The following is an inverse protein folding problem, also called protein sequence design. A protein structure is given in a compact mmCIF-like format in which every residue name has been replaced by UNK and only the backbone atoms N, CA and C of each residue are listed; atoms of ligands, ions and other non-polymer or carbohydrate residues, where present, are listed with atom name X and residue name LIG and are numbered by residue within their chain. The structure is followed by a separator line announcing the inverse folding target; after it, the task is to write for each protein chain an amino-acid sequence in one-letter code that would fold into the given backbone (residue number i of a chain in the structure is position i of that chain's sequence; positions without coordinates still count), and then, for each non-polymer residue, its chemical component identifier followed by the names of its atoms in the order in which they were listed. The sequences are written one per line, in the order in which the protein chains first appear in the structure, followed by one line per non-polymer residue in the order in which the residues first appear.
data_IF_798776777360
#
_entry.id   IF_798776777360
#
_cell.length_a   1.000
_cell.length_b   1.000
_cell.length_c   1.000
_cell.angle_alpha   90.00
_cell.angle_beta   90.00
_cell.angle_gamma   90.00
#
_symmetry.space_group_name_H-M   'P 1'
#
loop_
_entity.id
_entity.type
_entity.pdbx_description
1 polymer ?
#
# COMPACT_ATOMS: atom_id res chain seq x y z
N UNK A 1 26.60 12.65 28.75
CA UNK A 1 27.94 13.00 27.31
C UNK A 1 28.50 11.73 27.18
N UNK A 2 28.74 10.92 28.42
CA UNK A 2 29.91 9.88 28.00
C UNK A 2 29.48 8.80 26.95
N UNK A 3 28.32 8.43 26.93
CA UNK A 3 27.90 7.50 26.12
C UNK A 3 27.75 7.74 24.74
N UNK A 4 27.20 8.65 24.23
CA UNK A 4 27.41 9.19 22.94
C UNK A 4 28.80 8.97 21.82
N UNK A 5 29.72 9.40 22.92
CA UNK A 5 30.99 9.30 22.05
C UNK A 5 31.74 7.83 22.42
N UNK A 6 30.98 7.32 23.38
CA UNK A 6 30.83 5.52 23.19
C UNK A 6 30.69 5.09 22.33
N UNK A 7 29.13 5.10 21.82
CA UNK A 7 28.54 4.47 20.75
C UNK A 7 29.20 4.95 18.92
N UNK A 8 29.52 6.47 18.95
CA UNK A 8 29.90 7.10 17.84
C UNK A 8 31.69 6.16 17.59
N UNK A 9 32.26 5.84 18.65
CA UNK A 9 33.72 5.79 18.66
C UNK A 9 33.46 3.87 18.16
N UNK A 10 32.69 3.17 18.95
CA UNK A 10 32.11 1.69 18.39
C UNK A 10 31.83 1.77 17.02
N UNK A 11 30.88 2.22 16.74
CA UNK A 11 30.50 2.66 15.40
C UNK A 11 31.57 2.73 14.27
N UNK A 12 32.75 3.51 14.86
CA UNK A 12 33.67 3.89 13.64
C UNK A 12 34.31 2.99 13.79
N UNK A 13 34.72 2.08 15.09
CA UNK A 13 35.83 1.31 14.98
C UNK A 13 35.04 0.02 14.03
N UNK A 14 33.81 -0.38 14.30
CA UNK A 14 33.17 -1.18 13.01
C UNK A 14 33.22 -1.12 11.75
N UNK A 15 33.11 0.17 11.61
CA UNK A 15 33.24 0.70 10.46
C UNK A 15 34.63 0.70 9.36
N UNK A 16 35.50 0.90 10.44
CA UNK A 16 36.76 1.23 9.70
C UNK A 16 37.49 0.05 9.24
N UNK A 17 37.23 -1.41 9.27
CA UNK A 17 37.77 -2.12 8.57
C UNK A 17 37.47 -2.16 7.69
N UNK A 18 35.99 -1.96 7.03
CA UNK A 18 35.69 -1.86 6.00
C UNK A 18 35.79 -0.80 5.36
N UNK A 19 36.32 0.25 5.94
CA UNK A 19 36.59 1.80 4.94
C UNK A 19 38.17 1.42 4.25
N UNK A 20 39.15 0.97 5.29
CA UNK A 20 40.16 0.55 4.78
C UNK A 20 40.88 -0.71 3.91
N UNK A 21 39.41 -1.62 3.53
CA UNK A 21 39.34 -2.75 2.98
C UNK A 21 39.01 -1.95 1.40
N UNK A 22 37.55 -1.42 1.76
CA UNK A 22 37.51 -0.86 0.21
C UNK A 22 38.20 0.17 0.00
N UNK A 23 39.02 0.91 0.53
CA UNK A 23 40.07 1.61 0.10
C UNK A 23 40.96 1.20 -0.56
N UNK A 24 41.83 0.17 0.36
CA UNK A 24 42.96 -0.72 -0.54
C UNK A 24 42.18 -1.52 -1.44
N UNK A 25 41.02 -1.72 -1.63
CA UNK A 25 40.59 -2.59 -2.33
C UNK A 25 40.51 -1.86 -4.00
N UNK A 26 40.00 -0.16 -3.78
CA UNK A 26 39.98 0.38 -4.99
C UNK A 26 41.49 0.77 -5.37
N UNK A 27 42.42 0.90 -4.54
CA UNK A 27 43.49 1.21 -4.79
C UNK A 27 44.52 0.68 -5.36
N UNK A 28 44.35 -1.11 -4.98
CA UNK A 28 44.47 -2.18 -5.70
C UNK A 28 44.32 -2.10 -7.04
N UNK A 29 43.00 -2.16 -7.06
CA UNK A 29 42.12 -2.16 -8.50
C UNK A 29 42.20 -1.58 -9.22
N UNK A 30 42.81 -0.24 -9.15
CA UNK A 30 43.39 1.19 -10.14
C UNK A 30 45.14 0.22 -10.40
N UNK A 31 45.58 0.01 -9.69
CA UNK A 31 47.02 -0.79 -10.16
C UNK A 31 46.43 -1.94 -11.01
N UNK A 32 46.21 -2.47 -11.13
CA UNK A 32 45.83 -3.99 -11.65
C UNK A 32 45.24 -3.39 -13.10
N UNK A 33 44.20 -2.77 -13.35
CA UNK A 33 44.03 -2.98 -14.25
C UNK A 33 42.24 -3.28 -14.72
N UNK A 34 41.64 -4.12 -13.31
CA UNK A 34 40.54 -4.67 -12.86
C UNK A 34 39.43 -3.70 -12.70
N UNK A 35 39.42 -2.35 -12.71
CA UNK A 35 38.42 -1.34 -12.55
C UNK A 35 36.70 -1.34 -13.18
N UNK A 36 37.57 -2.25 -14.81
CA UNK A 36 36.18 -2.63 -15.82
C UNK A 36 35.33 -3.58 -15.16
N UNK A 37 35.70 -4.77 -14.62
CA UNK A 37 35.34 -5.83 -14.32
C UNK A 37 34.59 -5.74 -12.69
N UNK A 38 34.48 -5.03 -12.12
CA UNK A 38 34.31 -4.74 -10.80
C UNK A 38 32.45 -3.64 -11.08
N UNK A 39 33.26 -2.54 -12.46
CA UNK A 39 32.42 -1.54 -12.57
C UNK A 39 31.04 -2.57 -13.63
N UNK A 40 31.47 -4.14 -13.80
CA UNK A 40 30.43 -4.65 -14.58
C UNK A 40 29.69 -5.78 -13.70
N UNK A 41 30.32 -6.01 -12.94
CA UNK A 41 30.06 -6.73 -11.34
C UNK A 41 28.93 -6.18 -10.81
N UNK A 42 29.04 -4.93 -10.33
CA UNK A 42 28.52 -3.65 -9.97
C UNK A 42 27.26 -3.59 -10.57
N UNK A 43 27.09 -3.31 -11.98
CA UNK A 43 26.20 -3.05 -12.82
C UNK A 43 25.43 -4.41 -12.80
N UNK A 44 25.96 -5.61 -12.74
CA UNK A 44 24.92 -6.97 -12.99
C UNK A 44 24.30 -7.14 -11.96
N UNK A 45 24.85 -6.52 -10.61
CA UNK A 45 24.02 -6.81 -9.41
C UNK A 45 23.22 -5.64 -9.08
N UNK A 46 23.23 -4.55 -9.82
CA UNK A 46 22.25 -3.58 -9.57
C UNK A 46 20.63 -3.71 -10.56
N UNK A 47 21.78 -4.28 -11.62
CA UNK A 47 20.57 -5.10 -12.82
C UNK A 47 19.89 -6.30 -12.15
N UNK A 48 20.59 -7.08 -11.33
CA UNK A 48 19.78 -8.05 -11.01
C UNK A 48 18.67 -7.78 -9.80
N UNK A 49 19.64 -7.11 -8.61
CA UNK A 49 18.37 -6.34 -7.73
C UNK A 49 17.06 -5.38 -8.58
N UNK A 50 17.50 -5.14 -9.92
CA UNK A 50 16.51 -3.99 -10.18
C UNK A 50 15.21 -4.86 -10.78
N UNK A 51 15.84 -6.11 -11.67
CA UNK A 51 15.07 -7.12 -12.11
C UNK A 51 14.38 -7.75 -11.01
N UNK A 52 14.67 -8.15 -10.06
CA UNK A 52 14.04 -9.13 -8.83
C UNK A 52 12.86 -8.03 -8.24
N UNK A 53 13.47 -6.61 -8.08
CA UNK A 53 12.11 -5.49 -7.59
C UNK A 53 11.11 -5.19 -8.38
N UNK A 54 11.58 -5.33 -9.80
CA UNK A 54 10.04 -5.36 -10.56
C UNK A 54 9.53 -6.31 -11.06
N UNK A 55 9.97 -7.64 -10.17
CA UNK A 55 8.89 -8.53 -11.04
C UNK A 55 8.57 -8.91 -9.73
N UNK A 56 9.25 -8.47 -8.62
CA UNK A 56 8.02 -8.74 -7.14
C UNK A 56 7.07 -7.33 -7.34
N UNK A 57 7.46 -6.43 -7.24
CA UNK A 57 7.03 -5.53 -7.31
C UNK A 57 5.64 -5.73 -8.85
N UNK A 58 5.52 -6.24 -9.89
CA UNK A 58 4.75 -6.33 -10.49
C UNK A 58 3.95 -8.10 -9.58
N UNK A 59 4.55 -8.69 -9.65
CA UNK A 59 3.76 -10.30 -9.30
C UNK A 59 2.34 -8.81 -7.65
N UNK A 60 3.08 -8.45 -6.98
CA UNK A 60 2.65 -7.72 -5.74
C UNK A 60 1.26 -7.12 -6.43
N UNK A 61 1.01 -6.33 -7.33
CA UNK A 61 0.03 -5.25 -8.03
C UNK A 61 -0.55 -6.34 -9.00
N UNK A 62 -0.03 -7.60 -9.33
CA UNK A 62 -0.82 -9.32 -10.05
C UNK A 62 -2.07 -9.69 -8.72
N UNK A 63 -1.23 -10.13 -7.89
CA UNK A 63 -2.20 -10.40 -6.76
C UNK A 63 -3.22 -9.13 -6.31
N UNK A 64 -3.18 -7.91 -5.76
CA UNK A 64 -4.00 -7.16 -5.81
C UNK A 64 -5.24 -6.81 -6.88
N UNK A 65 -4.39 -7.12 -8.11
CA UNK A 65 -5.61 -7.12 -9.34
C UNK A 65 -6.57 -8.19 -9.11
N UNK A 66 -6.07 -9.17 -9.36
CA UNK A 66 -6.39 -10.71 -9.08
C UNK A 66 -7.86 -10.51 -7.53
N UNK A 67 -7.36 -10.07 -6.24
CA UNK A 67 -8.03 -9.89 -5.45
C UNK A 67 -9.31 -8.55 -5.81
N UNK A 68 -9.07 -7.58 -6.46
CA UNK A 68 -10.18 -6.78 -7.00
C UNK A 68 -11.12 -7.56 -8.21
N UNK A 69 -11.29 -8.79 -8.95
CA UNK A 69 -11.98 -9.11 -9.17
C UNK A 69 -13.07 -9.80 -8.51
N UNK A 70 -14.05 -8.79 -8.03
CA UNK A 70 -15.23 -9.37 -6.89
C UNK A 70 -16.52 -9.68 -7.73
N UNK A 71 -16.71 -10.81 -7.75
CA UNK A 71 -18.37 -10.73 -8.45
C UNK A 71 -19.44 -10.89 -7.12
N UNK A 72 -20.71 -10.36 -8.42
CA UNK A 72 -21.53 -9.98 -7.19
C UNK A 72 -21.88 -11.94 -6.73
N UNK A 73 -22.51 -11.67 -5.61
CA UNK A 73 -22.41 -12.93 -4.73
C UNK A 73 -24.19 -13.88 -5.37
N UNK A 74 -24.31 -14.99 -5.56
CA UNK A 74 -26.09 -15.48 -6.04
C UNK A 74 -26.86 -15.07 -5.39
N UNK A 75 -26.47 -14.76 -4.16
CA UNK A 75 -28.12 -14.59 -3.20
C UNK A 75 -28.36 -13.08 -3.36
N UNK A 76 -27.57 -12.30 -4.18
CA UNK A 76 -28.08 -10.71 -4.65
C UNK A 76 -29.20 -10.18 -4.77
N UNK A 77 -30.09 -9.69 -4.24
CA UNK A 77 -31.30 -9.29 -4.80
C UNK A 77 -31.30 -8.75 -5.82
N UNK A 78 -32.42 -8.20 -6.81
CA UNK A 78 -32.15 -7.67 -8.00
C UNK A 78 -31.55 -6.24 -8.47
N UNK A 79 -31.86 -5.62 -6.94
CA UNK A 79 -31.86 -4.10 -6.61
C UNK A 79 -29.98 -4.10 -6.52
N UNK A 80 -29.97 -4.90 -5.43
CA UNK A 80 -27.92 -5.39 -5.59
C UNK A 80 -27.07 -5.55 -6.41
N UNK A 81 -27.77 -6.51 -7.55
CA UNK A 81 -27.26 -6.42 -8.60
C UNK A 81 -26.84 -5.04 -9.67
N UNK A 82 -28.43 -4.11 -9.98
CA UNK A 82 -28.45 -3.17 -10.65
C UNK A 82 -27.09 -1.82 -9.93
N UNK A 83 -27.61 -2.09 -8.63
CA UNK A 83 -26.69 -1.15 -7.58
C UNK A 83 -25.32 -1.63 -8.22
N UNK A 84 -24.71 -2.82 -7.99
CA UNK A 84 -23.35 -3.27 -8.37
C UNK A 84 -22.86 -2.53 -10.13
N UNK A 85 -23.62 -2.79 -10.77
CA UNK A 85 -23.29 -2.09 -12.18
C UNK A 85 -22.87 -1.14 -11.89
N UNK A 86 -23.86 -0.30 -11.64
CA UNK A 86 -23.78 1.49 -11.33
C UNK A 86 -22.08 1.68 -10.54
N UNK A 87 -22.03 1.16 -9.39
CA UNK A 87 -20.52 1.06 -9.08
C UNK A 87 -19.79 0.52 -9.60
N UNK A 88 -19.70 -0.33 -10.41
CA UNK A 88 -18.62 -1.00 -11.30
C UNK A 88 -18.22 0.09 -12.59
N UNK A 89 -18.98 1.09 -13.10
CA UNK A 89 -18.75 2.04 -13.57
C UNK A 89 -18.07 2.55 -13.24
N UNK A 90 -18.00 3.13 -12.34
CA UNK A 90 -17.22 3.96 -11.15
C UNK A 90 -15.64 3.97 -11.02
N UNK A 91 -15.53 2.05 -10.71
CA UNK A 91 -13.98 1.79 -10.69
C UNK A 91 -13.40 1.57 -11.81
N UNK A 92 -14.10 1.00 -13.13
CA UNK A 92 -13.68 1.08 -14.24
C UNK A 92 -13.48 2.89 -14.95
N UNK A 93 -13.52 4.10 -14.60
CA UNK A 93 -13.62 5.27 -14.94
C UNK A 93 -12.13 5.68 -14.28
N UNK A 94 -11.50 5.96 -16.21
CA UNK A 94 -10.21 6.17 -16.17
C UNK A 94 -9.76 7.50 -15.64
N UNK A 95 -10.67 8.23 -15.13
CA UNK A 95 -10.34 9.52 -14.71
C UNK A 95 -10.16 9.54 -13.08
N UNK A 96 -10.85 8.13 -12.40
CA UNK A 96 -10.66 7.55 -11.08
C UNK A 96 -9.49 7.23 -10.39
N UNK A 97 -7.96 7.34 -11.11
CA UNK A 97 -7.05 6.71 -10.95
C UNK A 97 -6.80 6.93 -9.64
N UNK A 98 -6.27 6.05 -9.02
CA UNK A 98 -6.29 5.57 -7.51
C UNK A 98 -4.50 6.83 -7.20
N UNK A 99 -3.92 7.38 -8.05
CA UNK A 99 -3.09 8.51 -7.95
C UNK A 99 -3.79 9.64 -7.74
N UNK A 100 -4.85 10.38 -7.73
CA UNK A 100 -5.27 11.07 -7.78
C UNK A 100 -6.24 11.15 -6.10
N UNK A 101 -6.67 9.89 -6.16
CA UNK A 101 -6.57 9.63 -4.72
C UNK A 101 -6.05 9.85 -3.52
N UNK A 102 -5.44 10.87 -3.27
CA UNK A 102 -4.14 10.89 -2.50
C UNK A 102 -4.49 12.06 -1.19
N UNK A 103 -5.79 12.76 -1.04
CA UNK A 103 -6.32 13.16 0.16
C UNK A 103 -7.83 12.43 0.53
N UNK A 104 -7.75 12.41 1.83
CA UNK A 104 -8.77 11.33 2.87
C UNK A 104 -10.24 12.35 2.57
N UNK A 105 -10.29 13.53 1.95
CA UNK A 105 -10.91 14.53 1.85
C UNK A 105 -11.93 14.04 0.43
N UNK A 106 -10.85 13.45 -0.72
CA UNK A 106 -11.50 13.00 -1.42
C UNK A 106 -12.01 11.20 -1.65
N UNK A 107 -10.97 10.83 -0.79
CA UNK A 107 -12.27 9.45 -0.13
C UNK A 107 -13.46 9.63 0.23
N UNK A 108 -13.44 10.43 1.43
CA UNK A 108 -14.78 10.56 1.81
C UNK A 108 -15.62 11.26 0.47
N UNK A 109 -15.43 11.90 -0.39
CA UNK A 109 -16.69 12.53 -1.31
C UNK A 109 -16.79 11.38 -2.13
N UNK A 110 -16.08 10.21 -2.54
CA UNK A 110 -16.27 8.57 -3.41
C UNK A 110 -16.82 8.05 -2.24
N UNK A 111 -16.48 7.60 -1.19
CA UNK A 111 -17.46 6.93 -0.30
C UNK A 111 -19.05 7.35 -0.60
N UNK A 112 -19.45 8.50 0.09
CA UNK A 112 -20.39 9.22 -0.47
C UNK A 112 -21.18 9.28 -1.46
N UNK A 113 -20.36 9.72 -2.83
CA UNK A 113 -20.76 9.22 -3.98
C UNK A 113 -21.38 7.94 -4.47
N UNK A 114 -20.46 6.73 -3.77
CA UNK A 114 -20.82 5.27 -4.03
C UNK A 114 -22.26 5.22 -3.02
N UNK A 115 -22.24 5.94 -1.81
CA UNK A 115 -23.64 5.63 -0.57
C UNK A 115 -24.27 6.16 -1.45
N UNK A 116 -24.44 7.07 -1.63
CA UNK A 116 -25.74 7.39 -2.34
C UNK A 116 -26.45 6.80 -3.90
N UNK A 117 -25.62 6.49 -4.46
CA UNK A 117 -26.24 5.76 -6.24
C UNK A 117 -26.58 4.22 -5.32
N UNK A 118 -26.14 3.29 -4.26
CA UNK A 118 -26.46 2.40 -3.99
C UNK A 118 -27.76 2.57 -3.29
N UNK A 119 -27.56 3.68 -2.42
CA UNK A 119 -29.46 4.17 -1.47
C UNK A 119 -30.50 4.51 -2.44
N UNK A 120 -29.90 4.80 -3.40
CA UNK A 120 -31.34 5.28 -4.65
C UNK A 120 -31.64 4.12 -5.45
N UNK A 121 -30.96 3.32 -5.67
CA UNK A 121 -31.40 2.04 -6.35
C UNK A 121 -32.33 1.57 -4.80
N UNK A 122 -32.01 1.21 -3.76
CA UNK A 122 -33.10 0.65 -2.72
C UNK A 122 -34.33 1.33 -1.99
N UNK A 123 -33.98 2.79 -2.07
CA UNK A 123 -34.95 4.13 -1.86
C UNK A 123 -35.01 4.88 -2.75
N UNK A 124 -35.69 4.65 -3.74
CA UNK A 124 -36.00 5.50 -5.01
C UNK A 124 -36.99 6.42 -4.85
N UNK A 125 -38.12 6.76 -4.18
CA UNK A 125 -39.11 7.38 -3.50
C UNK A 125 -38.20 7.95 -1.86
N UNK A 126 -37.24 7.97 -1.67
CA UNK A 126 -36.72 8.83 -0.60
C UNK A 126 -36.44 10.35 -0.96
N UNK A 127 -36.60 11.41 -0.76
CA UNK A 127 -36.14 12.97 -0.87
C UNK A 127 -34.59 12.35 0.14
N UNK A 128 -34.03 11.63 0.86
CA UNK A 128 -32.72 11.34 1.51
C UNK A 128 -32.54 10.01 1.84
N UNK A 129 -32.52 8.99 1.01
CA UNK A 129 -32.49 7.71 0.21
C UNK A 129 -31.41 7.33 1.37
N UNK A 130 -30.35 7.74 1.39
CA UNK A 130 -29.15 7.04 2.57
C UNK A 130 -29.49 7.31 4.21
N UNK A 131 -30.52 8.34 4.36
CA UNK A 131 -30.92 8.27 6.32
C UNK A 131 -32.17 7.00 5.89
N UNK A 132 -32.78 6.67 5.12
CA UNK A 132 -33.78 5.51 5.37
C UNK A 132 -33.11 3.96 5.64
N UNK A 133 -31.92 3.69 5.73
CA UNK A 133 -31.40 2.60 6.03
C UNK A 133 -31.08 2.07 7.36
N UNK A 134 -32.09 1.26 8.19
CA UNK A 134 -31.86 0.78 9.58
C UNK A 134 -30.76 1.37 9.87
N UNK A 135 -30.39 1.74 11.20
CA UNK A 135 -28.98 1.65 11.89
C UNK A 135 -28.08 0.24 12.31
N UNK A 136 -29.03 -0.88 12.78
CA UNK A 136 -28.80 -2.39 12.82
C UNK A 136 -28.38 -2.39 11.51
N UNK A 137 -28.67 -2.10 10.67
CA UNK A 137 -27.98 -2.93 9.36
C UNK A 137 -26.44 -2.33 8.92
N UNK A 138 -26.65 -0.66 9.63
CA UNK A 138 -24.52 -0.25 9.20
C UNK A 138 -23.98 -0.82 10.21
N UNK A 139 -24.79 -0.92 11.19
CA UNK A 139 -23.58 -1.72 12.13
C UNK A 139 -22.98 -3.38 11.53
N UNK A 140 -24.45 -3.78 10.95
CA UNK A 140 -23.76 -5.69 10.54
C UNK A 140 -22.57 -5.14 9.33
N UNK A 141 -22.92 -4.40 8.30
CA UNK A 141 -22.14 -4.17 7.50
C UNK A 141 -20.48 -3.26 8.18
N UNK A 142 -20.45 -2.57 9.12
CA UNK A 142 -18.96 -2.21 9.70
C UNK A 142 -18.85 -3.14 10.44
N UNK A 143 -19.33 -4.34 10.90
CA UNK A 143 -18.72 -5.67 11.18
C UNK A 143 -18.16 -6.37 10.12
N UNK A 144 -18.96 -7.08 9.12
CA UNK A 144 -18.75 -7.31 7.99
C UNK A 144 -17.24 -7.02 7.69
N UNK A 145 -17.08 -5.37 7.47
CA UNK A 145 -16.27 -5.18 6.44
C UNK A 145 -14.88 -5.00 7.82
N UNK A 146 -15.13 -5.26 8.99
CA UNK A 146 -14.22 -4.85 10.16
C UNK A 146 -13.34 -6.41 10.05
N UNK A 147 -14.30 -7.55 10.11
CA UNK A 147 -14.35 -8.69 9.85
C UNK A 147 -13.17 -9.03 8.76
N UNK A 148 -13.52 -8.76 7.66
CA UNK A 148 -12.83 -9.05 6.79
C UNK A 148 -11.43 -8.14 6.47
N UNK A 149 -11.46 -7.03 6.86
CA UNK A 149 -9.82 -5.94 7.06
C UNK A 149 -9.42 -7.22 8.23
N UNK A 150 -9.89 -7.07 9.04
CA UNK A 150 -8.93 -8.36 9.79
C UNK A 150 -8.45 -9.59 9.25
N UNK A 151 -9.42 -9.97 8.28
CA UNK A 151 -8.89 -11.26 7.67
C UNK A 151 -7.52 -10.45 6.56
N UNK A 152 -8.01 -10.02 5.89
CA UNK A 152 -6.78 -9.52 5.08
C UNK A 152 -5.12 -8.81 5.70
N UNK A 153 -5.42 -8.32 6.54
CA UNK A 153 -4.47 -7.58 7.29
C UNK A 153 -3.19 -9.49 7.63
N UNK A 154 -4.39 -10.22 7.99
CA UNK A 154 -3.88 -11.44 8.55
C UNK A 154 -3.00 -12.10 7.55
N UNK A 155 -3.54 -12.47 6.42
CA UNK A 155 -2.82 -13.08 4.99
C UNK A 155 -2.04 -12.39 4.73
N UNK A 156 -2.51 -11.27 3.98
CA UNK A 156 -1.70 -10.39 3.30
C UNK A 156 -0.27 -9.32 3.56
N UNK A 157 -0.61 -8.90 5.16
CA UNK A 157 0.52 -8.26 5.56
C UNK A 157 1.61 -9.60 6.60
N UNK A 158 2.58 -9.30 6.55
CA UNK A 158 3.66 -10.15 7.41
C UNK A 158 3.52 -9.60 8.55
N UNK A 159 3.81 -9.63 9.55
CA UNK A 159 4.09 -9.03 10.70
C UNK A 159 2.52 -8.07 10.99
N UNK A 160 1.34 -8.69 10.90
CA UNK A 160 -0.01 -7.58 10.97
C UNK A 160 -0.26 -7.96 12.42
N UNK A 161 0.00 -8.88 13.31
CA UNK A 161 0.05 -8.82 14.54
C UNK A 161 1.09 -7.87 15.56
N UNK A 162 1.92 -7.29 15.16
CA UNK A 162 3.04 -6.59 15.47
C UNK A 162 2.34 -4.93 14.95
N UNK A 163 1.61 -5.05 14.73
CA UNK A 163 0.90 -3.51 13.75
C UNK A 163 0.24 -3.04 15.13
N UNK A 164 0.80 -1.85 15.46
CA UNK A 164 -0.17 -0.82 16.72
C UNK A 164 -0.64 0.22 16.35
N UNK A 165 -1.44 0.64 16.70
CA UNK A 165 -2.30 1.61 16.27
C UNK A 165 -1.36 2.89 16.65
N UNK A 166 -0.36 3.09 17.11
CA UNK A 166 0.96 3.94 17.28
C UNK A 166 1.75 4.18 15.50
N UNK A 167 1.76 2.62 14.91
CA UNK A 167 2.49 2.47 13.87
C UNK A 167 1.74 3.41 12.50
N UNK A 168 0.18 3.16 13.01
CA UNK A 168 -0.71 3.78 12.16
C UNK A 168 -0.80 5.12 12.07
N UNK A 169 -0.92 5.71 13.09
CA UNK A 169 -0.61 7.06 13.64
C UNK A 169 0.92 8.11 12.57
N UNK A 170 2.18 7.32 12.68
CA UNK A 170 3.21 7.87 12.43
C UNK A 170 2.91 7.76 10.92
N UNK A 171 2.32 6.73 9.97
CA UNK A 171 2.15 6.69 8.41
C UNK A 171 1.39 7.57 8.56
N UNK A 172 -0.03 7.84 8.91
CA UNK A 172 -0.22 9.22 8.73
C UNK A 172 0.18 10.28 8.71
N UNK A 173 1.55 10.48 9.81
CA UNK A 173 1.96 11.82 9.67
C UNK A 173 3.03 11.86 8.47
N UNK A 174 3.62 10.50 8.52
CA UNK A 174 4.50 10.76 7.52
C UNK A 174 3.72 10.76 5.87
N UNK A 175 2.25 10.11 5.85
CA UNK A 175 1.84 10.59 4.06
C UNK A 175 1.54 12.51 4.32
N UNK A 176 1.68 12.60 5.07
CA UNK A 176 1.56 14.16 5.23
C UNK A 176 2.57 15.45 5.03
N UNK A 177 3.68 14.63 5.36
CA UNK A 177 5.17 15.05 4.94
C UNK A 177 5.93 14.74 3.48
N UNK A 178 5.40 13.80 3.09
CA UNK A 178 6.12 13.55 1.72
C UNK A 178 5.37 14.61 0.81
N UNK A 179 5.61 15.32 0.14
CA UNK A 179 5.46 16.30 -1.20
C UNK A 179 5.32 15.28 -2.30
N UNK A 180 4.00 15.79 -2.29
CA UNK A 180 3.71 14.56 -4.24
C UNK A 180 4.45 15.35 -5.07
#
# INVERSE_FOLDING_TARGET
MRTRTALILTSLLWIFPYLLLGGAGILWLAERGWSFYWLILAAVSMLVAQILYRNRSRKARSELRDTANVSPSTFWTPAGERAWVEVQKIAVDPNLSISQINRPDQLWELLNRILQIVAREFHPRSSKPELEVPLPRVLLVVELVSRDLKQLLKTKIPGSHLLTLHDLQRLQTLAQWAPV
#
